data_IF_578012071264
#
_entry.id   IF_578012071264
#
_cell.length_a   1.000
_cell.length_b   1.000
_cell.length_c   1.000
_cell.angle_alpha   90.00
_cell.angle_beta   90.00
_cell.angle_gamma   90.00
#
_symmetry.space_group_name_H-M   'P 1'
#
loop_
_entity.id
_entity.type
_entity.pdbx_description
1 polymer ?
#
# COMPACT_ATOMS: atom_id res chain seq x y z
N UNK A 1 -16.59 9.29 -3.12
CA UNK A 1 -15.04 8.30 -3.15
C UNK A 1 -14.35 9.30 -2.73
N UNK A 2 -13.34 8.17 -1.97
CA UNK A 2 -12.21 8.85 -1.02
C UNK A 2 -11.57 9.79 -1.93
N UNK A 3 -10.43 10.53 -1.96
CA UNK A 3 -9.50 11.44 -2.86
C UNK A 3 -8.53 10.56 -2.98
N UNK A 4 -8.11 9.49 -2.08
CA UNK A 4 -6.95 9.11 -1.95
C UNK A 4 -7.88 7.70 -2.86
N UNK A 5 -8.30 7.16 -2.77
CA UNK A 5 -8.58 5.97 -3.61
C UNK A 5 -9.07 6.50 -5.10
N UNK A 6 -8.99 7.59 -5.59
CA UNK A 6 -9.58 8.06 -6.76
C UNK A 6 -8.03 8.36 -7.21
N UNK A 7 -7.11 8.20 -6.30
CA UNK A 7 -5.58 8.61 -6.51
C UNK A 7 -4.97 7.10 -6.69
N UNK A 8 -5.41 6.29 -6.48
CA UNK A 8 -4.86 4.98 -6.33
C UNK A 8 -5.50 4.36 -7.79
N UNK A 9 -7.07 4.44 -7.76
CA UNK A 9 -7.21 3.84 -8.98
C UNK A 9 -6.47 4.84 -10.56
N UNK A 10 -6.59 5.44 -10.55
CA UNK A 10 -5.51 6.54 -11.93
C UNK A 10 -4.06 5.79 -11.70
N UNK A 11 -3.18 5.73 -10.72
CA UNK A 11 -2.31 4.92 -10.68
C UNK A 11 -2.36 2.79 -11.11
N UNK A 12 -3.07 2.72 -11.17
CA UNK A 12 -3.79 1.68 -11.41
C UNK A 12 -3.89 1.45 -13.07
N UNK A 13 -4.60 2.31 -13.31
CA UNK A 13 -4.76 2.28 -14.80
C UNK A 13 -3.67 2.71 -15.66
N UNK A 14 -2.31 3.38 -15.41
CA UNK A 14 -1.46 3.51 -15.44
C UNK A 14 0.02 2.59 -15.53
N UNK A 15 -0.16 1.97 -14.72
CA UNK A 15 1.02 1.40 -14.18
C UNK A 15 1.18 -0.41 -14.47
N UNK A 16 -0.21 -1.09 -14.69
CA UNK A 16 -0.34 -2.54 -14.81
C UNK A 16 -0.12 -3.32 -13.80
N UNK A 17 -0.28 -2.84 -12.17
CA UNK A 17 -0.62 -2.82 -11.27
C UNK A 17 -1.19 -3.66 -10.82
N UNK A 18 -1.80 -4.75 -10.27
CA UNK A 18 -3.12 -5.84 -9.75
C UNK A 18 -3.20 -4.68 -8.56
N UNK A 19 -2.66 -4.31 -7.96
CA UNK A 19 -3.62 -3.31 -6.58
C UNK A 19 -3.00 -3.07 -5.81
N UNK A 20 -3.13 -1.91 -4.97
CA UNK A 20 -2.86 -0.16 -4.35
C UNK A 20 -3.23 -0.63 -3.42
N UNK A 21 -1.90 0.12 -2.47
CA UNK A 21 -2.28 0.26 -0.93
C UNK A 21 -1.67 1.58 -0.50
N UNK A 22 -2.52 2.62 -0.04
CA UNK A 22 -1.64 3.76 0.54
C UNK A 22 -1.44 3.65 2.20
N UNK A 23 -0.18 3.33 2.99
CA UNK A 23 -0.02 3.43 3.84
C UNK A 23 0.81 4.46 4.46
N UNK A 24 0.35 4.97 6.17
CA UNK A 24 1.11 5.63 7.05
C UNK A 24 2.49 4.52 7.27
N UNK A 25 3.69 5.07 7.69
CA UNK A 25 4.98 5.01 8.36
C UNK A 25 5.06 3.82 9.28
N UNK A 26 4.29 4.12 9.99
CA UNK A 26 3.89 3.03 10.93
C UNK A 26 3.10 1.52 10.88
N UNK A 27 2.44 1.50 9.29
CA UNK A 27 1.79 0.11 8.72
C UNK A 27 0.60 0.61 8.96
N UNK A 28 -0.60 1.48 9.35
CA UNK A 28 -1.25 1.66 8.89
C UNK A 28 -1.96 1.65 7.74
N UNK A 29 -2.96 0.90 7.35
CA UNK A 29 -3.72 1.31 6.02
C UNK A 29 -4.39 2.37 5.75
N UNK A 30 -4.17 3.32 5.08
CA UNK A 30 -5.13 4.34 5.17
C UNK A 30 -5.98 4.56 3.81
N UNK A 31 -5.96 3.66 2.86
CA UNK A 31 -6.71 3.59 1.61
C UNK A 31 -6.36 2.37 0.33
N UNK A 32 -7.15 1.60 0.17
CA UNK A 32 -6.71 0.77 -0.86
C UNK A 32 -7.35 0.42 -1.71
N UNK A 33 -6.91 -0.16 -3.20
CA UNK A 33 -7.42 -0.53 -3.96
C UNK A 33 -7.09 -1.90 -4.22
N UNK A 34 -7.54 -3.23 -4.24
CA UNK A 34 -7.26 -4.03 -4.08
C UNK A 34 -8.19 -5.14 -4.82
N UNK A 35 -7.80 -6.39 -5.39
CA UNK A 35 -8.29 -7.36 -5.52
C UNK A 35 -9.34 -7.88 -4.66
N UNK A 36 -10.48 -8.81 -4.68
CA UNK A 36 -11.15 -9.35 -3.85
C UNK A 36 -9.85 -10.44 -3.20
N UNK A 37 -9.88 -10.74 -1.77
CA UNK A 37 -9.61 -11.56 -1.12
C UNK A 37 -7.79 -11.34 -0.57
N UNK A 38 -7.85 -10.02 -1.12
CA UNK A 38 -6.31 -9.63 -0.54
C UNK A 38 -6.63 -8.44 0.25
N UNK A 39 -6.43 -8.52 1.81
CA UNK A 39 -6.81 -7.78 3.22
C UNK A 39 -5.60 -6.62 2.72
N UNK A 40 -6.01 -5.76 2.76
CA UNK A 40 -5.05 -4.16 3.00
C UNK A 40 -4.29 -4.08 4.39
N UNK A 41 -4.44 -4.32 5.33
CA UNK A 41 -3.70 -4.57 6.44
C UNK A 41 -2.64 -5.73 6.56
N UNK A 42 -3.01 -6.90 5.75
CA UNK A 42 -1.82 -7.82 5.46
C UNK A 42 -0.74 -7.43 4.91
N UNK A 43 -1.21 -6.63 3.82
CA UNK A 43 0.03 -5.72 2.55
C UNK A 43 0.73 -4.70 2.99
N UNK A 44 -0.64 -3.96 3.85
CA UNK A 44 0.38 -3.18 4.82
C UNK A 44 1.55 -3.35 5.78
N UNK A 45 1.16 -4.58 6.67
CA UNK A 45 2.12 -5.21 7.57
C UNK A 45 3.74 -5.43 6.62
N UNK A 46 2.97 -5.93 5.61
CA UNK A 46 4.56 -6.64 4.16
C UNK A 46 5.26 -5.30 4.26
N UNK A 47 4.55 -4.10 3.86
CA UNK A 47 5.71 -2.99 3.81
C UNK A 47 6.15 -2.26 4.73
N UNK A 48 5.76 -2.52 5.68
CA UNK A 48 6.39 -1.47 7.01
C UNK A 48 7.56 -2.84 7.46
N UNK A 49 7.42 -3.92 7.35
CA UNK A 49 8.60 -5.07 7.96
C UNK A 49 9.59 -4.80 6.56
N UNK A 50 9.07 -4.69 5.40
CA UNK A 50 10.32 -4.43 4.48
C UNK A 50 10.75 -2.77 4.55
N UNK A 51 10.16 -2.26 4.74
CA UNK A 51 10.43 -0.71 4.86
C UNK A 51 11.60 -1.33 6.35
N UNK A 52 10.97 -1.43 7.62
CA UNK A 52 12.13 -1.49 8.40
C UNK A 52 13.04 -2.54 8.58
N UNK A 53 13.17 -3.29 7.40
CA UNK A 53 14.70 -4.17 7.04
C UNK A 53 15.71 -3.32 6.63
N UNK A 54 14.78 -2.22 5.50
CA UNK A 54 15.51 -1.56 4.73
C UNK A 54 16.14 -0.47 5.85
N UNK A 55 15.84 0.34 6.75
CA UNK A 55 16.80 1.55 7.41
C UNK A 55 17.11 0.75 8.43
N UNK A 56 17.20 -0.74 8.81
CA UNK A 56 18.35 -1.15 9.86
C UNK A 56 19.60 -1.59 8.58
N UNK A 57 19.39 -1.32 7.21
CA UNK A 57 20.87 -1.82 6.42
C UNK A 57 21.68 -0.47 6.32
N UNK A 58 20.37 0.33 6.82
CA UNK A 58 21.72 1.81 6.99
C UNK A 58 21.95 2.24 7.79
N UNK A 59 22.21 1.97 8.90
CA UNK A 59 22.63 2.30 9.94
C UNK A 59 23.82 1.58 9.86
#
# INVERSE_FOLDING_TARGET
MDRYESILQELLKNSGLEGAVLVSADGLPISAVLKPGIEEDRVAAMSAAILSLGEKVTE
#
